data_IF_839704250583
#
_entry.id   IF_839704250583
#
_cell.length_a   1.000
_cell.length_b   1.000
_cell.length_c   1.000
_cell.angle_alpha   90.00
_cell.angle_beta   90.00
_cell.angle_gamma   90.00
#
_symmetry.space_group_name_H-M   'P 1'
#
loop_
_entity.id
_entity.type
_entity.pdbx_description
1 polymer ?
#
# COMPACT_ATOMS: atom_id res chain seq x y z
N UNK A 1 17.18 -3.75 5.61
CA UNK A 1 15.76 -3.29 5.98
C UNK A 1 14.47 -3.37 4.85
N UNK A 2 14.30 -4.61 5.19
CA UNK A 2 12.80 -5.17 4.05
C UNK A 2 11.99 -3.91 3.47
N UNK A 3 11.74 -4.04 2.48
CA UNK A 3 10.18 -2.91 2.08
C UNK A 3 9.51 -3.84 1.41
N UNK A 4 8.04 -3.33 2.24
CA UNK A 4 7.23 -4.25 1.87
C UNK A 4 5.90 -3.70 1.51
N UNK A 5 5.45 -4.05 0.43
CA UNK A 5 4.34 -3.31 -0.21
C UNK A 5 2.99 -3.85 -0.02
N UNK A 6 2.01 -3.15 0.66
CA UNK A 6 0.78 -3.03 1.28
C UNK A 6 -0.42 -2.35 0.28
N UNK A 7 -0.70 -3.22 -0.59
CA UNK A 7 -1.63 -3.33 -1.14
C UNK A 7 -2.92 -4.13 -1.59
N UNK A 8 -4.28 -3.58 -2.14
CA UNK A 8 -5.20 -4.69 -2.31
C UNK A 8 -6.35 -3.75 -3.24
N UNK A 9 -7.59 -4.66 -2.50
CA UNK A 9 -8.86 -3.95 -3.28
C UNK A 9 -9.35 -3.08 -2.28
N UNK A 10 -9.63 -1.89 -3.00
CA UNK A 10 -10.93 -1.04 -2.72
C UNK A 10 -11.88 -1.19 -1.64
N UNK A 11 -12.28 -2.50 -2.33
CA UNK A 11 -13.57 -3.79 -1.17
C UNK A 11 -12.31 -4.20 -0.15
N UNK A 12 -11.82 -3.60 1.15
CA UNK A 12 -11.43 -4.64 1.79
C UNK A 12 -11.89 -3.86 3.21
N UNK A 13 -12.90 -4.57 4.13
CA UNK A 13 -13.41 -4.28 5.22
C UNK A 13 -12.85 -4.55 6.14
N UNK A 14 -11.92 -5.48 6.43
CA UNK A 14 -11.17 -5.87 7.82
C UNK A 14 -9.98 -7.04 6.79
N UNK A 15 -8.81 -7.04 7.67
CA UNK A 15 -7.37 -8.20 7.76
C UNK A 15 -8.06 -9.20 7.66
N UNK A 16 -8.33 -10.40 6.95
CA UNK A 16 -8.50 -11.66 7.34
C UNK A 16 -7.21 -12.02 8.47
N UNK A 17 -7.53 -13.41 9.23
CA UNK A 17 -6.36 -13.53 10.38
C UNK A 17 -5.26 -13.78 9.53
N UNK A 18 -5.46 -14.69 8.70
CA UNK A 18 -3.42 -15.17 8.17
C UNK A 18 -3.14 -13.54 7.64
N UNK A 19 -3.76 -12.85 7.03
CA UNK A 19 -2.76 -11.58 6.67
C UNK A 19 -2.15 -10.35 7.62
N UNK A 20 -3.00 -10.96 9.18
CA UNK A 20 -2.76 -10.30 10.08
C UNK A 20 -1.51 -11.03 10.92
N UNK A 21 -1.30 -12.43 10.31
CA UNK A 21 -0.50 -12.99 10.97
C UNK A 21 1.15 -12.73 10.38
N UNK A 22 0.86 -12.34 8.66
CA UNK A 22 1.83 -12.31 8.00
C UNK A 22 2.55 -11.06 9.07
N UNK A 23 1.22 -10.16 8.94
CA UNK A 23 1.70 -8.36 9.07
C UNK A 23 2.52 -8.49 10.43
N UNK A 24 2.02 -9.14 11.75
CA UNK A 24 2.58 -9.49 12.80
C UNK A 24 4.37 -9.91 12.60
N UNK A 25 4.47 -11.35 11.42
CA UNK A 25 6.01 -11.75 11.53
C UNK A 25 6.63 -10.20 10.96
N UNK A 26 6.20 -9.95 10.06
CA UNK A 26 6.67 -8.78 9.07
C UNK A 26 6.88 -7.40 10.30
N UNK A 27 6.45 -6.91 11.17
CA UNK A 27 6.53 -6.40 11.88
C UNK A 27 7.43 -6.48 12.68
N UNK A 28 7.95 -7.48 13.26
CA UNK A 28 8.85 -8.31 14.66
C UNK A 28 10.26 -8.31 13.74
N UNK A 29 10.26 -8.30 12.34
CA UNK A 29 10.93 -8.22 11.63
C UNK A 29 12.18 -6.94 11.42
N UNK A 30 10.87 -5.95 12.12
CA UNK A 30 11.79 -4.36 11.72
C UNK A 30 10.97 -4.05 10.32
N UNK A 31 10.63 -4.82 9.36
CA UNK A 31 10.20 -4.20 7.91
C UNK A 31 9.81 -3.57 7.90
N UNK A 32 10.16 -2.22 6.74
CA UNK A 32 9.23 -0.80 6.46
C UNK A 32 8.32 -1.25 5.36
N UNK A 33 7.14 -0.40 5.69
CA UNK A 33 5.60 -0.81 4.63
C UNK A 33 5.09 0.55 3.93
N UNK A 34 5.48 0.26 2.81
CA UNK A 34 5.24 1.37 1.66
C UNK A 34 3.42 1.13 1.28
N UNK A 35 2.90 1.88 1.53
CA UNK A 35 1.84 1.78 1.32
C UNK A 35 0.82 2.80 1.30
N UNK A 36 -0.09 2.57 -0.24
CA UNK A 36 -1.30 4.02 -0.44
C UNK A 36 -2.10 4.45 0.24
N UNK A 37 -2.52 5.83 -0.31
CA UNK A 37 -3.74 6.38 0.55
C UNK A 37 -5.04 6.11 0.22
N UNK A 38 -5.27 4.77 -0.31
CA UNK A 38 -6.67 4.61 -0.75
C UNK A 38 -7.70 4.47 0.11
N UNK A 39 -9.01 4.10 -0.47
CA UNK A 39 -9.94 3.31 0.72
C UNK A 39 -10.02 2.21 0.62
N UNK A 40 -10.30 1.14 1.37
CA UNK A 40 -10.08 -0.05 1.14
C UNK A 40 -9.05 -0.77 1.62
N UNK A 41 -8.03 -1.39 1.12
CA UNK A 41 -6.54 -2.21 1.98
C UNK A 41 -6.21 -1.11 2.55
N UNK A 42 -5.43 -0.40 1.57
CA UNK A 42 -4.68 0.46 1.90
C UNK A 42 -4.84 1.05 3.11
N UNK A 43 -6.12 2.00 3.61
CA UNK A 43 -6.46 2.48 5.08
C UNK A 43 -6.41 1.16 5.72
N UNK A 44 -7.51 -0.35 5.82
CA UNK A 44 -7.01 -0.92 6.52
C UNK A 44 -5.99 -1.65 6.96
N UNK A 45 -4.55 -1.43 5.90
CA UNK A 45 -3.88 -2.07 6.46
C UNK A 45 -2.63 -0.59 7.38
N UNK A 46 -3.50 0.58 7.22
CA UNK A 46 -2.58 1.90 7.93
C UNK A 46 -3.51 1.57 9.09
N UNK A 47 -4.84 1.73 9.48
CA UNK A 47 -5.53 1.48 10.59
C UNK A 47 -4.59 0.36 11.43
N UNK A 48 -4.38 -1.18 11.00
CA UNK A 48 -3.55 -2.32 11.57
C UNK A 48 -2.58 -1.76 11.89
N UNK A 49 -1.81 -0.84 11.39
CA UNK A 49 -0.58 -0.54 11.55
C UNK A 49 -0.36 0.66 12.68
N UNK A 50 -1.04 1.53 12.34
CA UNK A 50 -1.09 2.41 13.81
C UNK A 50 -1.66 2.24 14.93
N UNK A 51 -2.58 1.08 14.98
CA UNK A 51 -3.15 0.60 16.85
C UNK A 51 -1.74 -0.25 16.95
N UNK A 52 -0.52 -0.50 16.10
CA UNK A 52 1.00 -0.99 16.75
C UNK A 52 1.24 -0.13 16.85
N UNK A 53 1.64 1.35 17.19
CA UNK A 53 2.37 2.63 16.50
C UNK A 53 3.96 1.88 16.25
N UNK A 54 3.27 1.44 14.65
CA UNK A 54 4.70 1.08 14.13
C UNK A 54 4.95 2.34 13.80
N UNK A 55 6.33 2.75 13.27
CA UNK A 55 6.89 3.54 12.76
C UNK A 55 7.21 3.45 11.17
N UNK A 56 7.98 2.29 10.93
CA UNK A 56 7.95 1.91 9.54
C UNK A 56 7.45 2.11 8.84
N UNK A 57 6.79 3.03 8.64
CA UNK A 57 5.55 3.37 7.16
C UNK A 57 5.85 4.41 6.39
N UNK A 58 5.62 4.28 5.65
CA UNK A 58 5.79 5.62 4.65
C UNK A 58 4.60 5.15 3.39
N UNK A 59 3.51 6.44 3.34
CA UNK A 59 2.09 7.00 2.79
C UNK A 59 2.55 6.76 1.25
N UNK A 60 2.38 6.84 0.24
CA UNK A 60 2.39 6.84 -1.31
C UNK A 60 0.83 7.58 -1.58
N UNK A 61 1.29 8.91 -2.38
CA UNK A 61 -0.25 10.03 -2.39
C UNK A 61 0.23 10.13 -4.00
N UNK A 62 -0.75 10.63 -5.04
CA UNK A 62 -0.56 11.56 -6.10
C UNK A 62 -1.68 12.69 -5.91
N UNK A 63 -1.85 13.69 -6.26
CA UNK A 63 -2.28 14.80 -6.28
C UNK A 63 -1.40 15.75 -5.39
N UNK A 64 -2.77 16.77 -4.35
CA UNK A 64 -2.03 17.78 -3.36
C UNK A 64 -1.84 17.08 -2.54
N UNK A 65 -2.82 15.97 -1.74
CA UNK A 65 -2.97 15.83 -0.72
C UNK A 65 -3.28 14.46 -0.22
N UNK A 66 -2.86 13.84 0.76
CA UNK A 66 -2.91 11.99 0.66
C UNK A 66 -4.47 12.43 1.03
N UNK A 67 -5.38 11.07 0.72
CA UNK A 67 -6.62 10.92 0.88
C UNK A 67 -6.65 10.38 2.54
N UNK A 68 -5.92 9.64 2.87
CA UNK A 68 -5.88 8.81 4.32
C UNK A 68 -4.24 8.64 4.71
N UNK A 69 -3.96 9.33 5.76
CA UNK A 69 -2.76 9.04 6.20
C UNK A 69 -3.07 8.55 8.05
N UNK A 70 -3.57 7.59 8.36
CA UNK A 70 -3.78 7.45 9.87
C UNK A 70 -3.01 7.59 11.24
N UNK A 71 -1.68 6.73 10.64
CA UNK A 71 -0.82 7.10 11.57
C UNK A 71 0.13 8.19 11.64
N UNK A 72 -0.10 9.18 10.97
CA UNK A 72 0.57 10.42 10.49
C UNK A 72 1.99 10.42 10.28
N UNK A 73 2.26 8.96 9.67
CA UNK A 73 3.67 9.19 9.14
C UNK A 73 4.08 9.71 7.78
N UNK A 74 5.68 9.52 7.79
CA UNK A 74 6.00 10.53 6.44
C UNK A 74 4.96 10.21 5.47
N UNK A 75 4.88 10.89 4.59
CA UNK A 75 3.57 11.29 3.36
C UNK A 75 5.08 11.24 1.96
N UNK A 76 5.12 10.71 0.86
CA UNK A 76 5.31 10.54 -0.07
C UNK A 76 4.92 10.54 -1.35
N UNK A 77 4.61 12.48 -1.84
CA UNK A 77 4.06 12.56 -3.44
C UNK A 77 4.84 12.01 -4.37
N UNK A 78 4.18 11.14 -5.75
CA UNK A 78 4.40 10.59 -6.57
C UNK A 78 3.82 12.10 -7.46
N UNK A 79 4.98 12.65 -8.25
CA UNK A 79 4.45 13.25 -9.50
C UNK A 79 4.38 12.16 -10.59
N UNK A 80 3.60 12.64 -11.19
CA UNK A 80 2.52 12.03 -12.94
C UNK A 80 2.22 13.06 -13.37
N UNK A 81 2.41 12.97 -15.13
CA UNK A 81 1.84 13.58 -16.16
C UNK A 81 0.24 13.06 -16.34
N UNK A 82 0.45 11.94 -16.09
CA UNK A 82 -1.47 11.14 -16.46
C UNK A 82 -2.26 12.60 -15.85
N UNK A 83 -3.24 12.17 -16.35
CA UNK A 83 -4.54 13.48 -16.44
C UNK A 83 -5.14 12.59 -14.91
N UNK A 84 -5.36 13.86 -14.36
CA UNK A 84 -5.90 13.66 -13.10
C UNK A 84 -7.25 12.76 -13.09
N UNK A 85 -7.35 12.07 -12.41
CA UNK A 85 -8.68 11.28 -11.91
C UNK A 85 -8.70 10.20 -12.59
N UNK A 86 -8.03 9.72 -13.81
CA UNK A 86 -7.96 8.39 -13.90
C UNK A 86 -6.95 7.20 -13.73
N UNK A 87 -7.01 5.82 -13.97
CA UNK A 87 -6.45 5.01 -13.80
C UNK A 87 -5.03 5.05 -13.37
N UNK A 88 -4.19 5.83 -14.52
CA UNK A 88 -2.86 5.83 -14.51
C UNK A 88 -2.14 7.11 -13.63
N UNK A 89 -3.14 7.80 -13.71
CA UNK A 89 -2.93 8.42 -12.37
C UNK A 89 -2.52 8.24 -10.89
N UNK A 90 -3.50 7.27 -10.76
CA UNK A 90 -3.54 6.59 -9.45
C UNK A 90 -2.42 5.55 -9.48
N UNK A 91 -2.52 4.91 -10.41
CA UNK A 91 -1.89 4.17 -10.54
C UNK A 91 0.05 3.99 -10.70
N UNK A 92 0.54 5.31 -11.07
CA UNK A 92 1.83 5.74 -10.80
C UNK A 92 2.56 5.99 -9.06
N UNK A 93 1.42 6.20 -8.66
CA UNK A 93 2.42 6.17 -7.10
C UNK A 93 2.49 4.21 -6.78
N UNK A 94 1.64 3.54 -6.81
CA UNK A 94 1.47 2.32 -6.94
C UNK A 94 2.50 1.26 -8.13
N UNK A 95 3.31 1.93 -8.97
CA UNK A 95 4.29 1.79 -9.85
C UNK A 95 5.59 2.11 -9.04
N UNK A 96 5.65 3.47 -8.32
CA UNK A 96 6.59 4.00 -7.83
C UNK A 96 7.15 3.25 -6.10
N UNK A 97 6.14 2.43 -5.41
CA UNK A 97 5.62 1.70 -4.25
C UNK A 97 6.26 0.11 -5.06
N UNK A 98 5.87 -0.65 -5.88
CA UNK A 98 6.33 -1.51 -6.90
C UNK A 98 8.08 -1.31 -6.82
N UNK A 99 8.41 -0.50 -7.58
CA UNK A 99 10.06 -0.21 -8.06
C UNK A 99 10.66 0.06 -6.48
N UNK A 100 10.35 0.40 -5.56
CA UNK A 100 10.64 0.95 -4.51
C UNK A 100 10.89 -0.56 -3.24
N UNK A 101 9.87 -1.60 -3.63
CA UNK A 101 9.51 -2.74 -2.65
C UNK A 101 10.74 -4.00 -2.58
N UNK A 102 11.14 -4.78 -1.71
CA UNK A 102 11.68 -5.84 -1.77
C UNK A 102 10.71 -7.13 -1.93
N UNK A 103 9.39 -6.86 -1.34
CA UNK A 103 8.50 -7.68 -1.28
C UNK A 103 6.76 -7.35 -1.43
N UNK A 104 6.06 -7.63 -1.86
CA UNK A 104 4.65 -7.18 -1.70
C UNK A 104 3.48 -8.44 -0.73
N UNK A 105 2.65 -7.82 -0.51
CA UNK A 105 1.65 -8.21 0.69
C UNK A 105 0.24 -7.79 -0.04
N UNK A 106 -0.22 -8.66 -0.66
CA UNK A 106 -1.92 -8.51 -0.98
C UNK A 106 -2.83 -8.87 -0.53
N UNK A 107 -4.19 -7.85 -1.20
CA UNK A 107 -5.42 -8.31 -0.15
C UNK A 107 -6.53 -8.17 -2.12
N UNK A 108 -6.71 -9.30 -2.15
CA UNK A 108 -7.15 -9.14 -3.58
C UNK A 108 -8.77 -10.08 -3.66
N UNK A 109 -10.16 -9.71 -3.76
CA UNK A 109 -10.90 -9.98 -3.90
C UNK A 109 -10.88 -10.58 -5.65
N UNK A 110 -10.00 -11.04 -6.23
CA UNK A 110 -10.23 -11.46 -7.56
C UNK A 110 -10.47 -10.31 -8.77
N UNK A 111 -11.73 -9.42 -7.94
CA UNK A 111 -12.07 -8.81 -9.03
C UNK A 111 -11.44 -7.52 -9.66
N UNK A 112 -10.87 -6.78 -8.48
CA UNK A 112 -9.57 -5.61 -8.57
C UNK A 112 -8.84 -5.81 -9.87
N UNK A 113 -8.94 -4.73 -10.46
CA UNK A 113 -8.14 -4.95 -11.94
C UNK A 113 -6.82 -4.27 -10.95
N UNK A 114 -6.62 -3.38 -10.91
CA UNK A 114 -5.40 -2.81 -9.85
C UNK A 114 -4.68 -3.51 -9.27
N UNK A 115 -5.61 -3.94 -8.08
CA UNK A 115 -4.99 -4.96 -7.47
C UNK A 115 -3.74 -6.51 -8.52
N UNK A 116 -4.48 -6.73 -9.26
CA UNK A 116 -4.45 -7.96 -10.29
C UNK A 116 -2.74 -7.72 -11.12
N UNK A 117 -2.68 -5.93 -11.76
CA UNK A 117 -1.63 -5.48 -12.57
C UNK A 117 -0.87 -5.27 -11.50
N UNK A 118 -1.02 -4.88 -9.94
CA UNK A 118 0.16 -4.82 -9.10
C UNK A 118 1.14 -5.97 -9.12
N UNK A 119 -0.14 -7.01 -9.23
CA UNK A 119 1.16 -8.42 -8.79
C UNK A 119 1.62 -8.75 -9.76
N UNK A 120 0.83 -8.45 -10.71
CA UNK A 120 2.13 -8.66 -12.10
C UNK A 120 3.09 -7.95 -12.42
N UNK A 121 3.00 -6.40 -12.41
CA UNK A 121 4.16 -5.66 -12.31
C UNK A 121 5.32 -6.10 -10.88
N UNK A 122 4.44 -6.36 -9.95
CA UNK A 122 5.76 -6.95 -8.83
C UNK A 122 6.62 -8.59 -9.04
N UNK A 123 5.84 -9.04 -9.93
CA UNK A 123 6.37 -10.52 -10.25
C UNK A 123 7.36 -10.64 -11.15
N UNK A 124 6.70 -9.64 -12.22
CA UNK A 124 7.72 -9.09 -13.32
C UNK A 124 8.98 -8.42 -13.25
N UNK A 125 9.90 -8.53 -11.75
CA UNK A 125 10.95 -8.07 -11.37
C UNK A 125 12.07 -9.11 -11.07
#
# INVERSE_FOLDING_TARGET
MTRIFLFGSRRCPQLAAAVRAELERLVEQGCEFLVGDANGADKTFQHWLAERHHEGVRVFFVGSRPRNNLGHWPARRVETSARPGTFDFYAAKDREMSRLADEGLCIWDEESRGTRRNIVDLSAR
#
